data_IF_601392661273
#
_entry.id   IF_601392661273
#
_cell.length_a   1.000
_cell.length_b   1.000
_cell.length_c   1.000
_cell.angle_alpha   90.00
_cell.angle_beta   90.00
_cell.angle_gamma   90.00
#
_symmetry.space_group_name_H-M   'P 1'
#
loop_
_entity.id
_entity.type
_entity.pdbx_description
1 polymer ?
#
# COMPACT_ATOMS: atom_id res chain seq x y z
N UNK A 1 -1.13 -29.58 -1.49
CA UNK A 1 -1.29 -28.19 -1.36
C UNK A 1 -0.47 -27.62 -1.06
N UNK A 2 -0.31 -25.96 -0.93
CA UNK A 2 0.44 -25.18 -1.23
C UNK A 2 0.55 -24.19 0.29
N UNK A 3 0.84 -23.61 0.83
CA UNK A 3 0.26 -22.53 2.18
C UNK A 3 0.94 -21.66 1.30
N UNK A 4 0.31 -20.05 1.61
CA UNK A 4 0.39 -19.09 0.78
C UNK A 4 1.53 -18.60 2.18
N UNK A 5 1.14 -19.05 3.22
CA UNK A 5 2.26 -18.27 4.05
C UNK A 5 3.02 -18.72 4.17
N UNK A 6 4.03 -19.84 3.25
CA UNK A 6 4.94 -20.65 3.87
C UNK A 6 5.95 -20.03 2.02
N UNK A 7 5.18 -19.57 1.48
CA UNK A 7 5.86 -18.95 0.52
C UNK A 7 6.21 -17.24 -0.02
N UNK A 8 6.98 -16.78 0.64
CA UNK A 8 7.39 -15.51 0.93
C UNK A 8 8.78 -15.38 0.83
N UNK A 9 9.43 -13.76 0.39
CA UNK A 9 10.80 -13.94 0.57
C UNK A 9 11.30 -13.90 1.78
N UNK A 10 12.70 -14.76 1.50
CA UNK A 10 13.57 -15.38 3.04
C UNK A 10 13.15 -16.51 3.09
N UNK A 11 12.18 -17.11 2.77
CA UNK A 11 11.12 -18.43 3.74
C UNK A 11 12.24 -19.67 2.72
N UNK A 12 12.37 -20.67 3.56
CA UNK A 12 13.68 -21.89 2.69
C UNK A 12 12.39 -23.26 2.67
N UNK A 13 11.98 -24.08 2.77
CA UNK A 13 10.77 -25.08 2.60
C UNK A 13 10.49 -25.71 1.38
N UNK A 14 9.82 -26.80 1.68
CA UNK A 14 9.51 -27.49 0.19
C UNK A 14 8.22 -26.84 -0.57
N UNK A 15 7.33 -26.14 0.37
CA UNK A 15 6.12 -25.09 -0.61
C UNK A 15 6.97 -24.20 -1.68
N UNK A 16 8.23 -23.49 -0.86
CA UNK A 16 8.72 -22.37 -1.90
C UNK A 16 9.54 -23.24 -3.01
N UNK A 17 9.80 -24.86 -2.80
CA UNK A 17 10.57 -25.65 -3.66
C UNK A 17 9.56 -25.83 -4.83
N UNK A 18 7.90 -26.27 -4.51
CA UNK A 18 6.88 -26.75 -5.09
C UNK A 18 6.70 -25.25 -6.30
N UNK A 19 6.36 -24.37 -5.81
CA UNK A 19 6.31 -23.25 -6.81
C UNK A 19 7.18 -22.96 -7.65
N UNK A 20 8.57 -22.75 -6.92
CA UNK A 20 10.06 -22.49 -8.25
C UNK A 20 9.43 -23.73 -9.19
N UNK A 21 9.53 -25.26 -8.73
CA UNK A 21 9.25 -25.91 -10.09
C UNK A 21 8.17 -26.00 -10.80
N UNK A 22 6.88 -25.39 -10.37
CA UNK A 22 6.18 -25.06 -11.01
C UNK A 22 6.31 -23.57 -12.05
N UNK A 23 6.88 -22.98 -11.68
CA UNK A 23 7.65 -21.38 -12.56
C UNK A 23 8.54 -21.88 -13.16
N UNK A 24 9.10 -22.89 -13.25
CA UNK A 24 10.58 -23.44 -14.44
C UNK A 24 9.61 -24.33 -15.34
N UNK A 25 8.57 -25.12 -14.86
CA UNK A 25 7.76 -25.72 -16.08
C UNK A 25 6.85 -24.87 -16.87
N UNK A 26 6.65 -23.63 -16.12
CA UNK A 26 5.68 -22.69 -17.26
C UNK A 26 6.85 -21.49 -18.03
N UNK A 27 8.36 -22.16 -18.24
CA UNK A 27 9.58 -21.41 -18.34
C UNK A 27 10.00 -20.18 -18.12
N UNK A 28 9.62 -20.11 -16.90
CA UNK A 28 10.23 -18.93 -16.21
C UNK A 28 11.52 -19.26 -15.60
N UNK A 29 12.95 -18.43 -15.79
CA UNK A 29 14.14 -18.40 -15.71
C UNK A 29 14.02 -18.60 -13.68
N UNK A 30 14.93 -19.61 -13.05
CA UNK A 30 15.41 -19.52 -12.25
C UNK A 30 16.58 -20.28 -11.97
N UNK A 31 17.92 -19.86 -12.41
CA UNK A 31 19.07 -20.14 -12.99
C UNK A 31 19.79 -21.08 -12.00
N UNK A 32 19.75 -21.04 -10.76
CA UNK A 32 20.11 -21.96 -9.59
C UNK A 32 18.60 -23.28 -9.46
N UNK A 33 17.80 -22.86 -10.41
CA UNK A 33 16.38 -24.53 -10.18
C UNK A 33 16.03 -24.08 -8.74
N UNK A 34 15.09 -25.14 -8.40
CA UNK A 34 14.31 -25.08 -7.34
C UNK A 34 15.30 -25.26 -6.19
N UNK A 35 15.79 -24.66 -5.20
CA UNK A 35 16.16 -24.91 -4.24
C UNK A 35 15.94 -24.29 -2.85
N UNK A 36 14.29 -24.45 -3.14
CA UNK A 36 13.43 -24.47 -1.95
C UNK A 36 13.95 -22.77 -1.54
N UNK A 37 14.85 -22.26 -1.56
CA UNK A 37 14.67 -20.70 -1.10
C UNK A 37 14.02 -19.53 -1.77
N UNK A 38 13.61 -18.79 -1.55
CA UNK A 38 12.75 -17.83 -1.70
C UNK A 38 13.74 -16.31 -1.87
N UNK A 39 14.57 -16.20 -2.52
CA UNK A 39 15.24 -15.67 -3.26
C UNK A 39 14.91 -14.49 -4.23
N UNK A 40 15.75 -13.68 -4.52
CA UNK A 40 15.87 -12.70 -5.95
C UNK A 40 15.40 -13.12 -6.94
N UNK A 41 16.18 -15.06 -7.37
CA UNK A 41 15.74 -15.44 -8.44
C UNK A 41 14.37 -15.88 -8.67
N UNK A 42 13.64 -16.48 -7.55
CA UNK A 42 12.14 -16.23 -7.52
C UNK A 42 11.26 -15.63 -7.38
N UNK A 43 11.60 -14.56 -6.54
CA UNK A 43 10.59 -13.17 -7.07
C UNK A 43 10.59 -12.47 -8.48
N UNK A 44 11.99 -12.60 -9.00
CA UNK A 44 11.74 -12.27 -10.66
C UNK A 44 11.44 -13.15 -11.38
N UNK A 45 11.41 -14.99 -11.15
CA UNK A 45 10.64 -15.24 -11.89
C UNK A 45 9.11 -15.38 -11.70
N UNK A 46 8.37 -15.06 -10.53
CA UNK A 46 7.58 -14.73 -10.26
C UNK A 46 7.06 -13.74 -10.91
N UNK A 47 7.32 -12.49 -10.59
CA UNK A 47 7.06 -11.37 -11.44
C UNK A 47 6.80 -11.58 -12.88
N UNK A 48 7.21 -12.44 -13.59
CA UNK A 48 7.14 -12.87 -15.05
C UNK A 48 6.30 -13.55 -15.53
N UNK A 49 5.81 -14.40 -14.44
CA UNK A 49 4.58 -15.25 -13.81
C UNK A 49 3.25 -14.25 -13.44
N UNK A 50 3.40 -13.13 -12.79
CA UNK A 50 1.92 -12.75 -12.60
C UNK A 50 1.87 -11.43 -14.03
N UNK A 51 2.95 -11.33 -14.82
CA UNK A 51 2.87 -10.25 -15.81
C UNK A 51 2.14 -11.44 -17.00
N UNK A 52 2.50 -12.43 -16.74
CA UNK A 52 1.98 -13.49 -18.00
C UNK A 52 0.29 -14.11 -17.56
N UNK A 53 0.13 -13.62 -16.41
CA UNK A 53 -1.32 -13.80 -15.97
C UNK A 53 -1.68 -13.16 -15.96
N UNK A 54 -1.75 -11.84 -16.73
CA UNK A 54 -2.11 -10.45 -17.25
C UNK A 54 -2.17 -9.05 -15.45
N UNK A 55 -1.48 -9.81 -14.44
CA UNK A 55 -1.13 -8.75 -13.44
C UNK A 55 -0.09 -7.56 -14.13
N UNK A 56 -0.42 -6.20 -13.73
CA UNK A 56 0.52 -5.35 -13.87
C UNK A 56 0.68 -3.99 -12.98
N UNK A 57 1.65 -3.30 -12.85
CA UNK A 57 2.72 -2.52 -12.36
C UNK A 57 2.54 -2.76 -10.67
N UNK A 58 2.05 -2.12 -9.80
CA UNK A 58 2.27 -2.88 -8.31
C UNK A 58 1.82 -4.14 -8.31
N UNK A 59 0.87 -5.13 -8.98
CA UNK A 59 0.23 -6.44 -9.20
C UNK A 59 1.27 -7.42 -9.54
N UNK A 60 1.85 -6.86 -10.52
CA UNK A 60 3.24 -7.87 -10.88
C UNK A 60 4.44 -7.49 -9.92
N UNK A 61 4.46 -7.57 -8.50
CA UNK A 61 5.83 -7.42 -7.91
C UNK A 61 6.41 -8.54 -7.19
N UNK A 62 6.47 -10.01 -8.16
CA UNK A 62 7.28 -10.62 -7.82
C UNK A 62 6.47 -11.52 -6.59
N UNK A 63 5.91 -11.13 -5.30
CA UNK A 63 5.25 -11.83 -4.12
C UNK A 63 3.86 -12.26 -4.43
N UNK A 64 3.72 -13.88 -4.32
CA UNK A 64 2.35 -14.72 -4.57
C UNK A 64 1.35 -14.13 -3.36
N UNK A 65 0.27 -13.72 -4.22
CA UNK A 65 -1.07 -13.65 -3.66
C UNK A 65 -1.69 -15.04 -4.03
N UNK A 66 -3.40 -15.01 -2.99
CA UNK A 66 -3.59 -16.09 -3.48
C UNK A 66 -4.23 -16.22 -4.60
N UNK A 67 -4.42 -14.91 -5.62
CA UNK A 67 -5.23 -15.79 -6.91
C UNK A 67 -4.15 -15.82 -7.70
N UNK A 68 -2.82 -14.53 -7.40
CA UNK A 68 -1.48 -15.72 -8.83
C UNK A 68 -1.07 -17.24 -8.23
N UNK A 69 -1.04 -17.26 -7.07
CA UNK A 69 -0.60 -18.49 -6.59
C UNK A 69 -1.54 -19.50 -6.84
N UNK A 70 -3.01 -19.61 -6.80
CA UNK A 70 -3.65 -20.63 -7.62
C UNK A 70 -3.88 -20.82 -8.73
N UNK A 71 -3.58 -19.47 -9.74
CA UNK A 71 -3.75 -19.83 -11.10
C UNK A 71 -2.82 -20.27 -11.77
N UNK A 72 -1.28 -20.35 -10.69
CA UNK A 72 -0.35 -21.32 -10.83
C UNK A 72 -0.62 -22.29 -10.80
N UNK A 73 -1.04 -22.70 -9.06
CA UNK A 73 -1.44 -23.99 -8.65
C UNK A 73 -2.20 -24.69 -10.06
N UNK A 74 -3.12 -24.43 -10.77
CA UNK A 74 -3.95 -25.09 -11.32
C UNK A 74 -3.62 -25.34 -12.73
N UNK A 75 -1.92 -24.39 -13.18
CA UNK A 75 -1.34 -25.23 -13.96
C UNK A 75 -0.18 -26.31 -14.40
N UNK A 76 -0.14 -26.48 -12.82
CA UNK A 76 1.17 -27.41 -11.86
C UNK A 76 0.59 -28.42 -11.00
N UNK A 77 -0.87 -28.07 -11.04
CA UNK A 77 -1.53 -29.81 -10.44
C UNK A 77 -1.32 -29.59 -8.61
N UNK A 78 -1.62 -28.19 -8.44
CA UNK A 78 -1.90 -28.17 -6.85
C UNK A 78 -2.32 -27.05 -6.17
N UNK A 79 -2.82 -27.22 -5.21
CA UNK A 79 -4.38 -26.44 -4.46
C UNK A 79 -3.26 -25.55 -3.44
N UNK A 80 -3.71 -24.66 -3.67
CA UNK A 80 -3.57 -23.30 -2.75
C UNK A 80 -4.28 -23.55 -1.14
N UNK A 81 -3.30 -22.79 -0.21
CA UNK A 81 -4.23 -22.87 0.89
C UNK A 81 -3.62 -21.37 1.44
N UNK A 82 -5.52 -20.50 1.23
CA UNK A 82 -4.89 -19.09 1.54
C UNK A 82 -5.43 -18.81 3.06
N UNK A 83 -5.82 -20.39 3.78
CA UNK A 83 -6.37 -19.53 5.08
C UNK A 83 -5.22 -19.30 6.00
N UNK A 84 -4.25 -19.25 5.91
CA UNK A 84 -2.69 -18.80 6.11
C UNK A 84 -2.10 -17.39 5.41
N UNK A 85 -3.44 -16.59 4.43
CA UNK A 85 -3.26 -15.57 3.71
C UNK A 85 -3.10 -14.41 4.95
N UNK A 86 -1.97 -14.23 5.77
CA UNK A 86 -2.01 -13.10 6.10
C UNK A 86 -2.23 -11.90 4.87
N UNK A 87 -3.10 -11.39 5.16
CA UNK A 87 -3.10 -10.48 3.91
C UNK A 87 -1.57 -9.96 3.46
N UNK A 88 -1.16 -10.21 2.29
CA UNK A 88 -0.16 -10.05 1.46
C UNK A 88 1.21 -9.49 2.18
N UNK A 89 2.23 -9.80 2.75
CA UNK A 89 3.13 -8.64 3.63
C UNK A 89 3.55 -7.98 2.23
N UNK A 90 3.49 -6.60 3.00
CA UNK A 90 2.96 -5.60 2.07
C UNK A 90 1.85 -4.58 2.42
N UNK A 91 2.44 -4.06 3.63
CA UNK A 91 1.13 -2.42 4.29
C UNK A 91 -0.15 -2.91 4.25
N UNK A 92 -0.58 -3.96 4.70
CA UNK A 92 -2.14 -3.74 4.82
C UNK A 92 -2.84 -3.58 3.46
N UNK A 93 -2.33 -3.28 2.70
CA UNK A 93 -3.39 -3.14 1.54
C UNK A 93 -4.63 -3.84 1.08
N UNK A 94 -5.59 -3.32 0.40
CA UNK A 94 -6.66 -3.33 -0.20
C UNK A 94 -7.08 -3.17 -1.31
N UNK A 95 -7.76 -3.87 -2.27
CA UNK A 95 -8.37 -3.81 -3.65
C UNK A 95 -9.02 -2.12 -3.72
N UNK A 96 -8.90 -1.63 -4.77
CA UNK A 96 -9.95 -0.52 -5.00
C UNK A 96 -11.25 -0.33 -5.00
N UNK A 97 -11.80 -2.03 -5.14
CA UNK A 97 -13.15 -2.20 -5.18
C UNK A 97 -13.62 -2.30 -3.63
N UNK A 98 -12.48 -2.38 -2.30
CA UNK A 98 -12.99 -2.29 -1.53
C UNK A 98 -12.88 -1.05 -0.66
N UNK A 99 -12.04 0.40 -0.93
CA UNK A 99 -12.46 1.32 -1.28
C UNK A 99 -13.59 1.94 -0.74
N UNK A 100 -14.28 2.26 0.62
CA UNK A 100 -15.62 3.01 0.67
C UNK A 100 -15.29 4.56 0.66
N UNK A 101 -16.03 5.18 0.34
CA UNK A 101 -16.27 6.62 -0.06
C UNK A 101 -17.43 7.85 1.19
N UNK A 102 -17.44 6.80 2.39
CA UNK A 102 -17.96 7.55 3.34
C UNK A 102 -17.00 8.56 3.97
N UNK A 103 -17.64 9.87 4.51
CA UNK A 103 -17.17 10.62 5.23
C UNK A 103 -17.51 10.31 6.31
N UNK A 104 -16.53 10.08 7.22
CA UNK A 104 -16.61 10.49 9.13
C UNK A 104 -17.26 11.25 9.87
N UNK A 105 -16.95 12.60 8.91
CA UNK A 105 -16.77 13.78 9.31
C UNK A 105 -16.04 13.73 11.07
N UNK A 106 -14.79 13.30 10.55
CA UNK A 106 -13.58 13.58 11.52
C UNK A 106 -13.42 15.23 11.66
N UNK A 107 -12.45 15.63 12.89
CA UNK A 107 -12.52 16.54 13.30
C UNK A 107 -11.55 17.06 12.62
N UNK A 108 -11.79 18.43 12.65
CA UNK A 108 -10.87 19.47 11.73
C UNK A 108 -9.84 20.23 12.52
N UNK A 109 -8.74 20.89 12.05
CA UNK A 109 -7.83 21.83 12.62
C UNK A 109 -6.46 21.27 13.23
N UNK A 110 -5.80 21.96 13.53
CA UNK A 110 -4.16 21.60 13.94
C UNK A 110 -4.37 20.57 14.83
N UNK A 111 -5.14 21.18 16.20
CA UNK A 111 -5.12 20.24 17.22
C UNK A 111 -5.07 18.77 17.23
N UNK A 112 -6.60 18.61 16.20
CA UNK A 112 -6.96 17.24 15.95
C UNK A 112 -6.03 16.30 15.20
N UNK A 113 -5.51 17.20 13.87
CA UNK A 113 -4.28 16.47 13.42
C UNK A 113 -3.51 16.09 13.82
N UNK A 114 -2.84 16.70 14.87
CA UNK A 114 -2.10 16.02 16.12
C UNK A 114 -2.08 14.97 16.98
N UNK A 115 -3.33 14.71 17.35
CA UNK A 115 -3.69 13.53 17.42
C UNK A 115 -4.11 12.43 16.83
N UNK A 116 -4.57 12.81 15.60
CA UNK A 116 -4.75 11.19 14.28
C UNK A 116 -3.18 10.99 14.20
N UNK A 117 -2.40 12.25 14.06
CA UNK A 117 -0.92 11.62 13.84
C UNK A 117 -0.47 10.91 14.59
N UNK A 118 -0.35 11.27 15.89
CA UNK A 118 -0.35 10.04 17.03
C UNK A 118 -0.55 8.92 16.54
N UNK A 119 -1.75 8.94 15.99
CA UNK A 119 -2.50 7.49 16.22
C UNK A 119 -2.06 6.74 14.84
N UNK A 120 -1.61 7.55 14.21
CA UNK A 120 -1.19 6.94 12.79
C UNK A 120 0.32 6.43 13.18
N UNK A 121 0.97 7.38 13.63
CA UNK A 121 2.66 6.83 13.97
C UNK A 121 2.42 5.92 14.95
N UNK A 122 1.33 5.35 15.91
CA UNK A 122 1.76 4.09 16.67
C UNK A 122 1.49 3.05 16.24
N UNK A 123 0.05 3.10 14.91
CA UNK A 123 -0.43 1.71 14.25
C UNK A 123 0.94 1.41 12.63
N UNK A 124 1.43 2.26 12.84
CA UNK A 124 2.86 2.25 11.54
C UNK A 124 4.09 2.16 12.20
N UNK A 125 4.42 1.90 13.58
CA UNK A 125 5.40 1.95 13.94
C UNK A 125 6.74 3.67 13.82
N UNK A 126 5.69 4.32 12.92
CA UNK A 126 6.79 5.54 13.00
C UNK A 126 6.98 6.63 14.50
N UNK A 127 7.86 7.23 14.55
CA UNK A 127 8.62 7.75 15.84
C UNK A 127 6.99 9.00 16.02
N UNK A 128 6.55 9.22 16.61
CA UNK A 128 5.99 10.61 16.63
C UNK A 128 6.68 11.85 16.67
N UNK A 129 7.65 11.89 17.36
CA UNK A 129 8.91 13.34 17.51
C UNK A 129 8.97 13.43 15.83
N UNK A 130 8.80 12.55 14.90
CA UNK A 130 9.15 12.99 13.49
C UNK A 130 7.66 13.09 12.44
N UNK A 131 6.74 11.72 12.83
CA UNK A 131 5.86 11.89 11.77
C UNK A 131 4.81 12.66 12.53
N UNK A 132 4.54 12.89 13.49
CA UNK A 132 3.27 14.10 13.78
C UNK A 132 3.96 15.41 13.15
N UNK A 133 4.78 16.18 13.36
CA UNK A 133 5.25 17.23 12.30
C UNK A 133 5.16 17.17 11.34
N UNK A 134 5.87 16.34 10.61
CA UNK A 134 5.59 15.80 9.19
C UNK A 134 4.23 15.90 8.30
N UNK A 135 3.07 15.02 9.26
CA UNK A 135 1.92 14.82 8.61
C UNK A 135 0.82 15.98 9.32
N UNK A 136 1.20 16.74 10.47
CA UNK A 136 0.44 18.06 10.43
C UNK A 136 0.87 18.96 9.89
N UNK A 137 2.28 19.05 8.72
CA UNK A 137 2.49 20.00 7.82
C UNK A 137 1.85 19.90 6.37
N UNK A 138 1.89 18.47 5.82
CA UNK A 138 1.14 17.90 5.31
C UNK A 138 -0.34 18.29 5.15
N UNK A 139 -0.74 17.99 6.65
CA UNK A 139 -2.34 18.56 6.37
C UNK A 139 -3.12 20.16 6.24
N UNK A 140 -2.02 20.45 6.89
CA UNK A 140 -2.16 22.07 6.79
C UNK A 140 -2.07 22.50 5.28
N UNK A 141 -1.15 21.79 4.46
CA UNK A 141 -0.89 22.55 2.93
C UNK A 141 -1.90 21.63 2.36
N UNK A 142 -2.09 20.27 2.07
CA UNK A 142 -3.40 19.71 1.71
C UNK A 142 -4.78 20.15 1.93
N UNK A 143 -5.07 20.14 2.82
CA UNK A 143 -6.97 20.17 3.39
C UNK A 143 -7.18 21.00 4.47
N UNK A 144 -5.96 22.32 4.63
CA UNK A 144 -6.29 22.75 5.82
C UNK A 144 -6.55 22.31 6.70
N UNK A 145 -5.83 21.39 7.14
CA UNK A 145 -5.77 20.30 8.43
C UNK A 145 -7.59 19.87 8.01
N UNK A 146 -7.79 18.82 7.52
CA UNK A 146 -9.00 18.52 7.11
C UNK A 146 -10.51 19.41 7.04
N UNK A 147 -10.08 20.40 7.00
CA UNK A 147 -11.88 21.38 6.63
C UNK A 147 -12.20 21.14 5.53
N UNK A 148 -13.74 20.70 6.01
CA UNK A 148 -14.59 20.28 5.18
C UNK A 148 -14.45 20.50 3.69
N UNK A 149 -14.36 22.03 3.25
CA UNK A 149 -14.38 22.34 2.16
C UNK A 149 -13.31 21.98 1.23
N UNK A 150 -12.15 21.52 1.55
CA UNK A 150 -11.28 21.09 1.19
C UNK A 150 -10.51 19.00 1.65
N UNK A 151 -12.14 18.50 1.66
CA UNK A 151 -11.58 16.87 1.92
C UNK A 151 -11.44 16.28 0.32
N UNK A 152 -11.61 16.88 -0.61
CA UNK A 152 -12.37 16.33 -2.39
C UNK A 152 -11.25 17.34 -2.54
N UNK A 153 -10.59 16.97 -3.52
CA UNK A 153 -9.74 18.00 -4.77
C UNK A 153 -10.74 17.57 -5.96
N UNK A 154 -11.28 18.40 -6.96
CA UNK A 154 -11.97 17.69 -8.24
C UNK A 154 -11.07 18.77 -9.01
N UNK A 155 -10.61 19.51 -8.84
CA UNK A 155 -9.99 20.74 -9.71
C UNK A 155 -8.08 20.17 -10.48
N UNK A 156 -8.14 19.49 -10.13
CA UNK A 156 -6.25 18.38 -10.44
C UNK A 156 -6.50 17.73 -11.72
N UNK A 157 -5.46 17.65 -12.14
CA UNK A 157 -5.10 16.90 -13.55
C UNK A 157 -5.48 15.52 -13.20
N UNK A 158 -5.52 14.95 -12.13
CA UNK A 158 -5.64 13.44 -11.00
C UNK A 158 -7.51 13.10 -11.52
N UNK A 159 -8.40 14.27 -11.10
CA UNK A 159 -9.86 14.15 -11.03
C UNK A 159 -10.75 13.97 -12.58
N UNK A 160 -10.15 12.15 -12.60
CA UNK A 160 -11.07 11.87 -13.73
C UNK A 160 -11.06 9.90 -13.19
N UNK A 161 -12.07 9.85 -14.14
CA UNK A 161 -12.24 8.65 -14.04
C UNK A 161 -14.02 8.35 -13.78
N UNK A 162 -14.71 6.94 -13.40
CA UNK A 162 -15.76 6.64 -13.28
C UNK A 162 -15.70 7.72 -12.11
N UNK A 163 -17.55 8.05 -11.89
CA UNK A 163 -18.02 8.52 -10.88
C UNK A 163 -18.01 7.73 -9.20
N UNK A 164 -17.14 8.05 -8.34
CA UNK A 164 -17.58 7.28 -6.97
C UNK A 164 -18.75 7.26 -6.32
N UNK A 165 -18.97 7.23 -5.40
CA UNK A 165 -20.39 6.74 -4.71
C UNK A 165 -21.01 8.25 -3.76
N UNK A 166 -19.60 8.71 -3.55
CA UNK A 166 -19.64 10.38 -2.78
C UNK A 166 -19.81 11.29 -3.97
N UNK A 167 -20.39 10.95 -5.74
CA UNK A 167 -20.75 11.97 -6.76
C UNK A 167 -19.25 12.71 -7.05
N UNK A 168 -17.79 12.03 -6.80
CA UNK A 168 -16.47 12.49 -7.60
C UNK A 168 -16.13 11.41 -8.33
N UNK A 169 -14.62 12.64 -9.46
CA UNK A 169 -14.25 11.16 -10.02
C UNK A 169 -13.60 10.49 -9.47
N UNK A 170 -13.23 9.24 -9.27
CA UNK A 170 -12.71 8.12 -8.37
C UNK A 170 -11.09 8.15 -8.32
N UNK A 171 -10.31 8.81 -9.44
CA UNK A 171 -9.09 9.35 -9.02
C UNK A 171 -8.78 10.50 -8.66
N UNK A 172 -9.76 11.61 -7.98
CA UNK A 172 -9.34 12.72 -7.10
C UNK A 172 -8.97 12.60 -5.69
N UNK A 173 -8.25 13.95 -5.14
CA UNK A 173 -7.39 13.43 -3.70
C UNK A 173 -8.76 13.01 -3.34
N UNK A 174 -8.33 12.61 -1.70
CA UNK A 174 -9.35 12.65 -0.90
C UNK A 174 -8.77 12.63 0.28
N UNK A 175 -9.53 13.56 1.65
CA UNK A 175 -8.64 13.18 3.35
C UNK A 175 -7.81 14.67 3.25
N UNK A 176 -7.46 13.97 4.75
CA UNK A 176 -6.93 15.22 5.41
C UNK A 176 -5.20 15.34 4.44
N UNK A 177 -4.65 14.00 3.97
CA UNK A 177 -3.31 14.06 3.83
C UNK A 177 -3.49 14.02 1.94
N UNK A 178 -4.99 14.33 1.45
CA UNK A 178 -5.12 14.26 -0.23
C UNK A 178 -4.43 13.42 -0.97
N UNK A 179 -4.82 11.89 -0.47
CA UNK A 179 -4.46 10.64 -1.08
C UNK A 179 -5.60 10.06 -2.19
N UNK A 180 -4.85 9.93 -3.54
CA UNK A 180 -5.83 9.02 -4.27
C UNK A 180 -6.32 7.66 -3.95
N UNK A 181 -7.51 7.81 -4.42
CA UNK A 181 -7.73 6.57 -3.61
C UNK A 181 -7.18 5.14 -4.01
N UNK A 182 -6.46 4.97 -5.11
CA UNK A 182 -5.71 3.83 -5.95
C UNK A 182 -4.13 4.01 -4.97
N UNK A 183 -4.17 4.78 -4.23
CA UNK A 183 -2.73 4.81 -3.30
C UNK A 183 -3.94 4.60 -2.01
N UNK A 184 -4.51 5.25 -1.58
CA UNK A 184 -5.03 4.79 -0.66
C UNK A 184 -5.07 3.37 -0.52
N UNK A 185 -5.42 2.46 -1.54
CA UNK A 185 -5.53 0.89 -1.17
C UNK A 185 -4.55 0.62 -1.67
N UNK A 186 -3.17 1.05 -2.01
CA UNK A 186 -2.52 -0.18 -2.38
C UNK A 186 -1.13 -0.07 -0.75
N UNK A 187 -1.52 1.49 -0.18
CA UNK A 187 -0.87 1.65 1.10
C UNK A 187 -1.44 1.35 2.54
N UNK A 188 -2.93 1.05 2.49
CA UNK A 188 -3.48 0.99 3.42
C UNK A 188 -3.29 -0.06 4.17
N UNK A 189 -3.75 0.73 5.56
CA UNK A 189 -2.94 0.08 7.39
C UNK A 189 -3.92 -0.90 7.50
N UNK A 190 -3.71 -2.16 7.87
CA UNK A 190 -4.46 -3.44 8.06
C UNK A 190 -5.42 -2.78 9.74
N UNK A 191 -6.58 -3.01 9.98
CA UNK A 191 -7.28 -2.44 11.13
C UNK A 191 -7.68 -1.37 10.98
N UNK A 192 -7.65 -0.38 9.86
CA UNK A 192 -8.16 1.13 9.84
C UNK A 192 -9.48 1.04 8.72
N UNK A 193 -9.96 2.41 8.66
CA UNK A 193 -10.93 2.25 8.45
C UNK A 193 -11.04 2.06 6.59
N UNK A 194 -11.39 1.95 5.64
CA UNK A 194 -11.33 1.59 3.95
C UNK A 194 -11.73 2.48 3.02
N UNK A 195 -11.70 4.01 3.80
CA UNK A 195 -12.32 5.36 3.52
C UNK A 195 -11.01 5.97 3.48
N UNK A 196 -10.59 6.89 2.63
CA UNK A 196 -9.66 8.22 2.56
C UNK A 196 -9.85 9.09 3.24
N UNK A 197 -11.42 9.21 3.72
CA UNK A 197 -12.05 10.11 4.32
C UNK A 197 -11.94 9.91 5.93
N UNK A 198 -11.48 8.79 6.51
CA UNK A 198 -10.75 8.25 8.05
C UNK A 198 -9.67 8.92 7.94
N UNK A 199 -9.36 9.74 8.92
CA UNK A 199 -8.08 10.62 9.00
C UNK A 199 -6.75 9.65 9.50
N UNK A 200 -7.16 8.68 10.10
CA UNK A 200 -6.07 7.90 10.77
C UNK A 200 -5.90 6.90 9.48
N UNK A 201 -6.88 6.43 9.00
CA UNK A 201 -6.53 5.21 7.72
C UNK A 201 -5.98 6.46 6.64
N UNK A 202 -5.97 7.34 6.67
CA UNK A 202 -5.76 8.47 5.25
C UNK A 202 -4.20 8.88 5.75
N UNK A 203 -3.86 9.25 6.75
CA UNK A 203 -2.21 9.18 7.66
C UNK A 203 -1.54 8.07 7.41
N UNK A 204 -2.03 7.07 8.15
CA UNK A 204 -1.59 5.73 7.80
C UNK A 204 -1.30 5.20 6.42
N UNK A 205 -2.18 5.44 5.28
CA UNK A 205 -1.86 5.31 3.86
C UNK A 205 -0.91 6.33 3.48
N UNK A 206 -0.48 7.31 3.89
CA UNK A 206 0.47 8.46 3.34
C UNK A 206 1.76 7.73 4.01
N UNK A 207 1.81 7.44 5.34
CA UNK A 207 3.20 6.90 6.04
C UNK A 207 3.87 5.70 5.10
N UNK A 208 2.89 4.60 4.88
CA UNK A 208 3.19 3.60 3.77
C UNK A 208 3.78 4.03 2.83
N UNK A 209 2.69 4.47 1.95
CA UNK A 209 3.76 5.26 0.72
C UNK A 209 4.70 6.07 0.52
N UNK A 210 4.88 6.88 1.68
CA UNK A 210 6.37 7.66 1.72
C UNK A 210 7.43 6.88 2.00
N UNK A 211 7.18 5.69 2.87
CA UNK A 211 8.64 4.98 2.80
C UNK A 211 8.81 4.49 1.79
N UNK A 212 7.60 3.75 1.18
CA UNK A 212 8.10 3.02 -0.22
C UNK A 212 8.52 3.83 -0.92
N UNK A 213 7.72 5.14 -1.62
CA UNK A 213 8.04 6.15 -2.88
C UNK A 213 9.15 7.15 -2.42
N UNK A 214 9.30 6.72 -1.57
CA UNK A 214 10.53 8.52 -0.94
C UNK A 214 11.32 8.03 -0.14
N UNK A 215 11.45 6.50 -0.17
CA UNK A 215 12.37 5.96 1.02
C UNK A 215 12.55 6.35 2.49
N UNK A 216 11.32 6.79 3.15
CA UNK A 216 11.25 7.24 4.15
C UNK A 216 11.44 6.03 5.34
N UNK A 217 12.85 6.61 6.07
CA UNK A 217 13.05 5.28 7.12
C UNK A 217 11.97 5.14 8.25
N UNK A 218 11.83 4.02 8.77
CA UNK A 218 11.59 3.27 9.33
C UNK A 218 11.03 4.20 10.59
N UNK A 219 11.90 4.87 11.05
CA UNK A 219 11.69 5.77 12.36
C UNK A 219 10.71 7.01 12.01
N UNK A 220 11.36 7.59 10.67
CA UNK A 220 10.77 8.77 10.37
C UNK A 220 11.93 9.51 10.44
N UNK A 221 13.04 9.56 10.67
CA UNK A 221 13.65 10.60 11.13
C UNK A 221 14.14 11.27 9.88
N UNK A 222 13.79 10.59 8.89
CA UNK A 222 14.37 11.51 7.35
C UNK A 222 13.12 12.28 6.23
N UNK A 223 11.96 12.14 7.50
CA UNK A 223 10.51 12.37 6.44
C UNK A 223 10.79 13.69 6.03
N UNK A 224 10.80 14.89 6.49
CA UNK A 224 10.85 16.42 5.92
C UNK A 224 12.00 16.08 5.20
N UNK A 225 13.23 15.14 5.09
CA UNK A 225 14.15 15.50 3.52
C UNK A 225 13.64 14.96 2.86
N UNK A 226 13.41 13.71 3.10
CA UNK A 226 12.53 12.72 1.44
C UNK A 226 11.65 13.41 1.40
N UNK A 227 10.31 13.53 1.85
CA UNK A 227 9.55 14.60 1.55
C UNK A 227 9.25 16.07 1.67
N UNK A 228 9.41 16.96 1.03
CA UNK A 228 9.21 18.35 1.08
C UNK A 228 8.28 19.06 1.13
N UNK A 229 7.12 18.36 1.04
CA UNK A 229 5.43 18.65 1.46
C UNK A 229 5.48 18.53 3.11
N UNK A 230 6.08 17.63 3.79
CA UNK A 230 6.28 17.51 5.29
C UNK A 230 6.97 18.30 6.20
N UNK A 231 7.90 19.38 4.64
CA UNK A 231 9.13 20.22 5.69
C UNK A 231 8.35 21.34 5.60
N UNK A 232 7.86 22.40 6.68
CA UNK A 232 7.60 23.26 6.99
C UNK A 232 8.81 24.85 6.85
N UNK A 233 9.72 24.10 6.90
CA UNK A 233 10.46 25.49 6.35
C UNK A 233 10.98 25.66 4.71
N UNK A 234 10.66 24.73 3.93
CA UNK A 234 10.65 24.53 2.43
C UNK A 234 9.08 24.75 2.31
N UNK A 235 8.97 25.78 1.10
CA UNK A 235 7.97 25.94 -0.35
C UNK A 235 7.20 24.25 -0.43
N UNK A 236 6.08 24.75 -0.22
CA UNK A 236 4.76 23.60 -0.56
C UNK A 236 5.33 22.63 -2.39
N UNK A 237 4.72 21.58 -1.94
CA UNK A 237 5.88 20.65 -3.64
C UNK A 237 4.43 19.28 -2.98
N UNK A 238 4.15 18.81 -4.23
CA UNK A 238 3.32 17.53 -3.65
C UNK A 238 3.95 16.72 -3.58
N UNK A 239 3.99 15.10 -3.24
CA UNK A 239 4.40 14.36 -3.18
C UNK A 239 3.42 12.82 -3.32
#
# INVERSE_FOLDING_TARGET
MVALSSVRFGMKNEDVRTVQKALIARGRKIPDGATGLFGEQTRAAYRAEQIAQGFTGSDADGVPGCTSLTALGRHAGFTVDCTGAAPAAGNGGISLSQVTYHDPDDDSGEAAMRRYAKKACELTGMDPRFGVPALTTITRRESVHNHPRFRVNVSDANARGRLAPDGHPQNCSRGATQCVPATFAAYHQAGTATTPYDVVADMCATINYVRDRYDVNRSGSNFAARVQQADPDRPARGY
#
